data_IF_841915036223
#
_entry.id   IF_841915036223
#
_cell.length_a   1.000
_cell.length_b   1.000
_cell.length_c   1.000
_cell.angle_alpha   90.00
_cell.angle_beta   90.00
_cell.angle_gamma   90.00
#
_symmetry.space_group_name_H-M   'P 1'
#
loop_
_entity.id
_entity.type
_entity.pdbx_description
1 polymer ?
#
# COMPACT_ATOMS: atom_id res chain seq x y z
N UNK A 1 -15.09 20.52 -19.60
CA UNK A 1 -15.47 18.97 -18.51
C UNK A 1 -13.81 18.65 -18.57
N UNK A 2 -13.43 19.47 -17.34
CA UNK A 2 -12.19 18.49 -16.95
C UNK A 2 -12.22 17.45 -16.35
N UNK A 3 -11.38 16.20 -17.59
CA UNK A 3 -11.53 14.93 -17.24
C UNK A 3 -10.19 14.82 -16.61
N UNK A 4 -10.06 14.00 -15.76
CA UNK A 4 -9.36 13.30 -14.81
C UNK A 4 -9.19 11.92 -14.95
N UNK A 5 -7.95 11.18 -14.92
CA UNK A 5 -7.43 9.94 -14.75
C UNK A 5 -6.97 9.43 -13.35
N UNK A 6 -7.71 8.00 -12.63
CA UNK A 6 -7.65 7.72 -11.53
C UNK A 6 -7.26 6.46 -11.73
N UNK A 7 -5.80 5.90 -11.27
CA UNK A 7 -5.13 4.90 -11.49
C UNK A 7 -4.90 3.77 -10.09
N UNK A 8 -5.84 2.87 -9.92
CA UNK A 8 -5.17 1.80 -8.88
C UNK A 8 -4.64 1.00 -9.44
N UNK A 9 -2.97 0.54 -9.15
CA UNK A 9 -2.46 -0.73 -9.48
C UNK A 9 -2.86 -1.35 -8.30
N UNK A 10 -3.52 -2.09 -8.00
CA UNK A 10 -3.77 -3.21 -6.86
C UNK A 10 -2.76 -4.28 -6.78
N UNK A 11 -3.17 -5.38 -5.99
CA UNK A 11 -2.52 -7.12 -6.24
C UNK A 11 -2.84 -7.54 -7.32
N UNK A 12 -3.88 -7.22 -7.93
CA UNK A 12 -5.02 -8.45 -8.92
C UNK A 12 -4.66 -7.80 -10.49
N UNK A 13 -4.61 -6.58 -10.28
CA UNK A 13 -4.94 -5.61 -11.44
C UNK A 13 -4.62 -4.23 -11.33
N UNK A 14 -4.48 -3.55 -12.30
CA UNK A 14 -4.49 -2.39 -12.47
C UNK A 14 -5.91 -1.71 -13.02
N UNK A 15 -6.35 -1.30 -12.43
CA UNK A 15 -7.83 -0.21 -12.91
C UNK A 15 -7.51 1.58 -13.42
N UNK A 16 -8.03 1.73 -14.48
CA UNK A 16 -8.00 3.20 -14.51
C UNK A 16 -9.58 3.70 -14.06
N UNK A 17 -9.82 4.82 -14.11
CA UNK A 17 -11.11 5.83 -14.31
C UNK A 17 -11.42 7.02 -14.68
N UNK A 18 -12.00 7.26 -15.82
CA UNK A 18 -11.74 8.71 -16.38
C UNK A 18 -12.55 9.23 -15.38
N UNK A 19 -12.94 10.48 -15.09
CA UNK A 19 -13.86 11.10 -14.32
C UNK A 19 -14.24 12.48 -14.42
N UNK A 20 -14.95 13.05 -14.74
CA UNK A 20 -15.39 14.40 -14.62
C UNK A 20 -14.82 15.38 -13.80
N UNK A 21 -14.10 16.39 -13.23
CA UNK A 21 -13.64 16.70 -12.05
C UNK A 21 -14.46 17.58 -11.28
N UNK A 22 -15.67 17.61 -12.31
CA UNK A 22 -16.86 18.96 -11.81
C UNK A 22 -17.48 18.06 -10.79
N UNK A 23 -18.43 16.65 -11.06
CA UNK A 23 -18.98 16.50 -10.10
C UNK A 23 -18.97 14.62 -9.79
N UNK A 24 -17.28 14.55 -10.39
CA UNK A 24 -17.12 12.78 -9.67
C UNK A 24 -17.97 11.85 -10.76
N UNK A 25 -18.54 12.22 -11.57
CA UNK A 25 -19.22 11.14 -12.46
C UNK A 25 -17.86 10.40 -13.44
N UNK A 26 -17.99 8.98 -13.03
CA UNK A 26 -17.30 7.80 -14.22
C UNK A 26 -17.78 8.04 -15.36
N UNK A 27 -16.78 8.85 -16.34
CA UNK A 27 -17.22 9.11 -17.54
C UNK A 27 -16.89 7.53 -18.43
N UNK A 28 -15.92 6.54 -17.81
CA UNK A 28 -15.08 5.28 -18.82
C UNK A 28 -14.22 4.31 -17.51
N UNK A 29 -14.07 3.74 -17.48
CA UNK A 29 -13.19 2.62 -16.99
C UNK A 29 -12.47 1.33 -17.82
N UNK A 30 -11.76 1.05 -17.36
CA UNK A 30 -11.05 -0.49 -17.87
C UNK A 30 -10.03 -0.45 -16.58
N UNK A 31 -9.82 -1.84 -17.10
CA UNK A 31 -8.51 -2.63 -15.82
C UNK A 31 -8.80 -3.79 -16.80
N UNK A 32 -7.10 -4.07 -16.63
CA UNK A 32 -5.69 -5.33 -16.84
C UNK A 32 -5.35 -6.25 -15.52
N UNK A 33 -5.02 -7.25 -16.09
CA UNK A 33 -5.17 -8.09 -14.88
C UNK A 33 -3.38 -8.45 -14.20
N UNK A 34 -3.11 -8.51 -13.50
CA UNK A 34 -1.83 -8.93 -12.38
C UNK A 34 -1.38 -9.90 -12.69
N UNK A 35 -0.33 -10.88 -12.85
CA UNK A 35 -0.09 -12.09 -12.90
C UNK A 35 -0.07 -12.74 -10.84
N UNK A 36 -0.28 -13.54 -10.83
CA UNK A 36 -0.51 -13.86 -9.82
C UNK A 36 0.88 -14.36 -8.66
N UNK A 37 0.94 -13.99 -7.64
CA UNK A 37 2.04 -14.29 -6.64
C UNK A 37 2.29 -13.66 -5.72
N UNK A 38 3.51 -13.39 -4.68
CA UNK A 38 3.93 -12.76 -3.91
C UNK A 38 5.57 -12.26 -4.44
N UNK A 39 5.63 -12.37 -5.72
CA UNK A 39 6.95 -11.95 -6.34
C UNK A 39 6.45 -11.88 -7.67
N UNK A 40 7.23 -11.04 -8.41
CA UNK A 40 6.54 -10.53 -9.61
C UNK A 40 7.25 -9.38 -10.28
N UNK A 41 7.82 -10.13 -11.27
CA UNK A 41 8.29 -8.95 -12.21
C UNK A 41 7.41 -7.09 -12.60
N UNK A 42 8.27 -6.39 -12.28
CA UNK A 42 7.72 -4.86 -11.57
C UNK A 42 7.11 -4.20 -13.20
N UNK A 43 7.82 -4.83 -14.55
CA UNK A 43 7.32 -4.37 -15.34
C UNK A 43 6.00 -4.83 -16.22
N UNK A 44 5.59 -5.87 -15.73
CA UNK A 44 4.14 -6.38 -16.13
C UNK A 44 2.85 -5.05 -15.37
N UNK A 45 2.77 -4.70 -14.59
CA UNK A 45 2.74 -3.28 -13.90
C UNK A 45 2.66 -2.03 -14.99
N UNK A 46 3.25 -1.89 -15.97
CA UNK A 46 3.57 -1.04 -16.43
C UNK A 46 2.86 -1.46 -17.73
N UNK A 47 3.25 -2.61 -18.37
CA UNK A 47 2.06 -3.12 -19.49
C UNK A 47 0.59 -3.43 -18.60
N UNK A 48 0.27 -3.33 -17.66
CA UNK A 48 -0.68 -3.65 -17.19
C UNK A 48 -1.73 -2.10 -17.13
N UNK A 49 -0.41 -0.89 -16.92
CA UNK A 49 -1.05 0.55 -17.07
C UNK A 49 -1.58 0.78 -17.82
N UNK A 50 -0.75 0.86 -19.19
CA UNK A 50 -0.75 0.86 -20.61
C UNK A 50 -2.37 -0.03 -20.89
N UNK A 51 -2.05 -0.92 -21.06
CA UNK A 51 -3.85 -1.58 -21.39
C UNK A 51 -4.95 -1.28 -20.35
N UNK A 52 -4.51 -0.80 -19.02
CA UNK A 52 -5.93 -0.38 -19.06
C UNK A 52 -6.21 1.55 -19.13
N UNK A 53 -5.54 2.08 -19.19
CA UNK A 53 -5.06 3.39 -19.69
C UNK A 53 -5.36 3.60 -21.29
N UNK A 54 -5.71 2.52 -22.36
CA UNK A 54 -5.53 2.66 -23.59
C UNK A 54 -6.89 4.01 -23.90
N UNK A 55 -6.97 4.48 -24.92
CA UNK A 55 -7.82 5.69 -25.25
C UNK A 55 -8.47 6.22 -24.01
N UNK A 56 -8.02 6.52 -23.00
CA UNK A 56 -8.56 7.41 -21.77
C UNK A 56 -7.57 8.04 -21.35
N UNK A 57 -6.32 7.67 -21.45
CA UNK A 57 -5.32 9.06 -21.48
C UNK A 57 -5.38 9.68 -22.00
N UNK A 58 -5.54 9.76 -23.46
CA UNK A 58 -5.58 10.92 -24.30
C UNK A 58 -6.32 12.11 -24.07
N UNK A 59 -7.68 12.04 -23.20
CA UNK A 59 -8.84 12.68 -22.91
C UNK A 59 -8.72 13.09 -21.59
N UNK A 60 -7.72 12.77 -21.08
CA UNK A 60 -6.90 13.10 -19.33
C UNK A 60 -6.76 14.34 -19.32
N UNK A 61 -6.91 15.54 -18.53
CA UNK A 61 -5.83 16.55 -17.99
C UNK A 61 -5.09 16.44 -17.31
N UNK A 62 -5.17 15.59 -15.96
CA UNK A 62 -4.35 15.01 -15.01
C UNK A 62 -4.25 13.57 -14.55
N UNK A 63 -3.14 13.14 -13.96
CA UNK A 63 -3.22 11.47 -13.52
C UNK A 63 -3.15 10.95 -12.31
N UNK A 64 -3.65 10.70 -11.30
CA UNK A 64 -3.05 10.17 -10.18
C UNK A 64 -2.86 8.35 -10.26
N UNK A 65 -2.09 8.20 -9.62
CA UNK A 65 -2.11 6.61 -9.69
C UNK A 65 -1.72 6.18 -7.86
N UNK A 66 -2.52 5.45 -7.37
CA UNK A 66 -2.66 4.65 -6.44
C UNK A 66 -2.16 2.98 -6.24
N UNK A 67 -1.51 2.39 -5.48
CA UNK A 67 -1.13 1.34 -5.97
C UNK A 67 -0.72 0.31 -4.28
N UNK A 68 -0.54 -0.83 -4.38
CA UNK A 68 -0.58 -1.48 -3.04
C UNK A 68 0.88 -0.71 -2.49
N UNK A 69 0.97 -1.23 -1.04
CA UNK A 69 1.50 -0.91 -0.22
C UNK A 69 2.60 -1.63 -0.37
N UNK A 70 4.07 -1.47 0.40
CA UNK A 70 4.99 -1.76 0.60
C UNK A 70 5.54 -2.64 -0.40
N UNK A 71 5.17 -3.01 -1.32
CA UNK A 71 6.33 -3.46 -2.12
C UNK A 71 7.26 -3.24 -2.10
N UNK A 72 8.25 -4.07 -2.73
CA UNK A 72 9.70 -3.35 -2.88
C UNK A 72 9.74 -3.73 -3.94
N UNK A 73 10.36 -2.76 -5.16
CA UNK A 73 10.94 -2.33 -6.41
C UNK A 73 12.18 -1.96 -5.93
N UNK A 74 13.32 -2.59 -5.98
CA UNK A 74 14.72 -2.29 -6.40
C UNK A 74 15.43 -2.11 -7.59
N UNK A 75 15.72 -1.25 -7.59
CA UNK A 75 16.44 -0.92 -9.23
C UNK A 75 18.03 -0.82 -8.98
N UNK A 76 18.88 -0.73 -10.17
CA UNK A 76 20.00 -0.86 -10.38
C UNK A 76 20.76 0.55 -10.53
N UNK A 77 21.62 0.74 -11.19
CA UNK A 77 22.33 2.49 -11.62
C UNK A 77 21.78 2.55 -12.86
N UNK A 78 21.11 1.24 -13.62
CA UNK A 78 20.35 2.00 -15.28
C UNK A 78 18.96 2.30 -14.94
N UNK A 79 18.22 2.41 -13.67
CA UNK A 79 17.10 2.67 -13.11
C UNK A 79 16.08 1.34 -13.23
N UNK A 80 16.48 -0.41 -13.24
CA UNK A 80 15.79 -0.97 -14.02
C UNK A 80 15.75 -1.74 -12.80
N UNK A 81 14.77 -2.87 -12.77
CA UNK A 81 14.55 -3.57 -12.03
C UNK A 81 15.80 -4.94 -11.57
N UNK A 82 16.47 -5.01 -10.95
CA UNK A 82 17.68 -5.59 -10.37
C UNK A 82 17.18 -7.61 -9.65
N UNK A 83 15.74 -7.58 -9.47
CA UNK A 83 14.89 -8.60 -9.21
C UNK A 83 13.74 -8.33 -9.24
N UNK A 84 12.57 -9.42 -9.17
CA UNK A 84 11.41 -9.14 -9.30
C UNK A 84 10.80 -8.68 -7.61
N UNK A 85 10.03 -7.99 -8.16
CA UNK A 85 9.38 -7.14 -6.45
C UNK A 85 8.82 -8.24 -5.84
N UNK A 86 8.86 -7.71 -4.41
CA UNK A 86 7.90 -8.57 -3.46
C UNK A 86 7.01 -8.27 -2.82
N UNK A 87 6.22 -8.15 -2.54
CA UNK A 87 4.53 -7.58 -3.03
C UNK A 87 4.29 -7.63 -1.09
N UNK A 88 3.41 -6.77 -0.52
CA UNK A 88 3.47 -7.41 0.59
C UNK A 88 2.65 -8.36 1.57
N UNK A 89 1.66 -9.02 0.58
CA UNK A 89 1.91 -10.66 1.56
C UNK A 89 2.66 -11.41 1.32
N UNK A 90 3.91 -10.98 0.68
CA UNK A 90 4.79 -12.04 0.88
C UNK A 90 5.39 -12.50 2.11
N UNK A 91 5.50 -13.41 2.59
CA UNK A 91 6.23 -13.41 4.12
C UNK A 91 7.70 -13.96 4.63
N UNK A 92 7.93 -14.01 3.17
CA UNK A 92 10.06 -14.32 4.02
C UNK A 92 10.79 -13.67 4.22
N UNK A 93 10.35 -12.46 4.81
CA UNK A 93 10.74 -11.27 5.47
C UNK A 93 10.65 -11.37 6.76
N UNK A 94 9.56 -12.32 7.26
CA UNK A 94 9.41 -12.21 8.94
C UNK A 94 10.22 -12.00 9.92
N UNK A 95 11.57 -12.99 9.60
CA UNK A 95 12.80 -13.10 10.67
C UNK A 95 13.62 -12.05 10.66
N UNK A 96 13.66 -11.17 9.42
CA UNK A 96 14.50 -10.28 9.06
C UNK A 96 13.62 -8.84 9.66
N UNK A 97 11.97 -8.72 9.74
CA UNK A 97 11.40 -7.84 10.32
C UNK A 97 11.92 -7.66 11.73
N UNK A 98 11.91 -9.12 12.29
CA UNK A 98 12.09 -8.98 13.97
C UNK A 98 13.35 -8.67 13.87
N UNK A 99 14.54 -8.72 13.53
CA UNK A 99 16.17 -8.20 13.43
C UNK A 99 15.77 -7.39 13.81
N UNK A 100 15.23 -6.31 12.33
CA UNK A 100 15.33 -5.05 12.53
C UNK A 100 14.68 -4.58 14.06
N UNK A 101 13.55 -5.13 14.51
CA UNK A 101 12.87 -4.42 15.09
C UNK A 101 14.03 -4.44 16.49
N UNK A 102 14.62 -5.52 17.02
CA UNK A 102 15.63 -5.71 18.19
C UNK A 102 16.03 -4.66 17.47
N UNK A 103 17.23 -4.03 16.41
CA UNK A 103 18.34 -3.34 16.22
C UNK A 103 18.00 -2.25 16.02
N UNK A 104 16.63 -1.74 16.40
CA UNK A 104 15.85 -0.35 16.57
C UNK A 104 16.01 -0.27 17.75
N UNK A 105 16.00 -0.95 19.05
CA UNK A 105 15.87 -1.24 20.19
C UNK A 105 14.30 -1.38 20.87
N UNK A 106 13.45 -2.50 20.07
CA UNK A 106 12.70 -2.88 20.24
C UNK A 106 11.70 -2.63 19.99
N UNK A 107 9.97 -2.65 20.09
CA UNK A 107 8.63 -2.62 19.38
C UNK A 107 8.04 -0.95 19.72
N UNK A 108 8.93 -0.57 20.70
CA UNK A 108 7.99 0.72 21.21
C UNK A 108 9.05 1.53 20.62
N UNK A 109 10.49 1.31 20.18
CA UNK A 109 11.24 2.32 19.43
C UNK A 109 11.15 2.24 18.43
N UNK A 110 10.65 1.10 17.75
CA UNK A 110 10.55 0.92 16.32
C UNK A 110 8.92 2.03 16.30
N UNK A 111 8.09 1.59 16.70
CA UNK A 111 7.21 2.32 16.41
C UNK A 111 7.54 3.89 16.79
N UNK A 112 7.96 4.54 17.98
CA UNK A 112 8.43 5.88 17.89
C UNK A 112 8.68 6.38 17.04
N UNK A 113 9.69 5.69 15.81
CA UNK A 113 10.70 6.28 14.83
C UNK A 113 10.18 5.91 13.80
N UNK A 114 9.18 5.22 13.63
CA UNK A 114 8.25 4.78 12.05
C UNK A 114 6.74 5.25 11.87
N UNK A 115 6.28 5.14 13.50
CA UNK A 115 5.04 5.11 13.24
C UNK A 115 4.13 3.58 13.61
N UNK A 116 5.45 2.69 13.18
CA UNK A 116 4.56 1.20 13.27
C UNK A 116 5.38 0.04 14.13
N UNK A 117 5.41 -0.71 14.22
CA UNK A 117 6.40 -2.33 14.66
C UNK A 117 6.32 -2.92 13.19
N UNK A 118 7.80 -3.58 12.54
CA UNK A 118 7.97 -3.70 11.79
C UNK A 118 7.30 -5.25 11.42
N UNK A 119 6.77 -5.70 10.31
CA UNK A 119 6.42 -7.09 10.20
C UNK A 119 6.85 -7.10 8.43
N UNK A 120 6.68 -8.54 8.10
CA UNK A 120 7.00 -8.88 7.23
C UNK A 120 7.08 -8.11 5.68
N UNK A 121 5.60 -7.67 5.91
CA UNK A 121 4.94 -6.62 5.15
C UNK A 121 5.65 -5.49 4.68
N UNK A 122 6.88 -4.51 5.72
CA UNK A 122 7.26 -3.91 5.46
C UNK A 122 8.05 -3.64 4.56
N UNK A 123 8.74 -2.92 3.46
CA UNK A 123 9.92 -2.47 2.73
C UNK A 123 11.27 -3.08 3.23
N UNK A 124 11.67 -1.84 4.60
CA UNK A 124 12.85 -2.20 5.37
C UNK A 124 13.34 -3.85 5.21
N UNK A 125 11.40 -4.74 5.86
CA UNK A 125 12.27 -5.85 6.24
C UNK A 125 12.68 -6.74 4.81
N UNK A 126 11.84 -6.51 3.93
CA UNK A 126 11.94 -7.30 2.21
C UNK A 126 13.64 -6.71 2.24
N UNK A 127 13.58 -5.49 2.05
CA UNK A 127 15.36 -5.03 2.15
C UNK A 127 16.30 -5.56 2.85
N UNK A 128 15.88 -5.84 4.28
CA UNK A 128 17.01 -6.45 4.97
C UNK A 128 17.14 -8.07 4.82
N UNK A 129 16.18 -8.71 4.28
CA UNK A 129 15.83 -10.01 4.02
C UNK A 129 16.48 -10.33 2.29
N UNK A 130 16.44 -9.28 1.65
CA UNK A 130 17.73 -8.94 0.13
C UNK A 130 19.13 -9.22 0.30
N UNK A 131 19.40 -8.31 1.66
CA UNK A 131 20.68 -8.35 2.33
C UNK A 131 21.15 -9.45 2.46
N UNK A 132 20.30 -10.16 3.32
CA UNK A 132 20.94 -11.69 4.12
C UNK A 132 20.78 -12.76 3.33
N UNK A 133 20.15 -12.80 2.34
CA UNK A 133 19.96 -13.80 1.37
C UNK A 133 20.20 -13.92 -0.17
N UNK A 134 20.14 -12.81 -0.89
CA UNK A 134 20.92 -12.49 -1.87
C UNK A 134 21.48 -11.19 -2.15
N UNK A 135 23.11 -11.14 -1.10
CA UNK A 135 23.99 -10.23 -1.12
C UNK A 135 24.54 -9.78 -2.34
N UNK A 136 24.59 -10.57 -3.48
CA UNK A 136 24.98 -9.87 -4.94
C UNK A 136 24.16 -9.14 -5.48
N UNK A 137 22.60 -9.81 -5.61
CA UNK A 137 21.32 -8.60 -5.71
C UNK A 137 21.47 -7.63 -5.06
N UNK A 138 21.79 -7.53 -3.65
CA UNK A 138 21.69 -6.11 -2.73
C UNK A 138 22.79 -5.55 -3.04
N UNK A 139 24.09 -6.02 -3.17
CA UNK A 139 25.11 -5.13 -3.83
C UNK A 139 24.70 -4.41 -4.99
N UNK A 140 23.65 -4.19 -6.06
CA UNK A 140 23.26 -4.00 -6.84
C UNK A 140 22.15 -2.68 -6.75
N UNK A 141 21.50 -3.09 -6.00
CA UNK A 141 20.25 -1.93 -5.66
C UNK A 141 21.20 -0.46 -5.23
N UNK A 142 20.75 0.41 -6.39
CA UNK A 142 20.96 2.04 -5.46
C UNK A 142 20.04 2.98 -5.82
N UNK A 143 18.50 2.61 -5.31
CA UNK A 143 17.12 3.23 -5.31
C UNK A 143 16.56 2.15 -5.20
N UNK A 144 15.23 2.91 -4.45
CA UNK A 144 14.37 1.77 -4.07
C UNK A 144 12.99 2.84 -3.95
N UNK A 145 12.24 1.99 -4.81
CA UNK A 145 10.65 2.36 -4.79
C UNK A 145 9.63 1.60 -4.52
N UNK A 146 8.65 2.19 -4.31
CA UNK A 146 7.15 1.68 -3.70
C UNK A 146 6.18 1.46 -5.52
N UNK A 147 5.35 0.19 -5.39
CA UNK A 147 4.86 0.22 -6.64
C UNK A 147 4.35 0.75 -7.33
N UNK A 148 3.40 1.71 -6.64
CA UNK A 148 3.00 3.04 -7.09
C UNK A 148 4.06 4.17 -7.79
N UNK A 149 4.94 4.27 -7.02
CA UNK A 149 5.81 5.29 -7.52
C UNK A 149 6.81 4.95 -8.42
N UNK A 150 6.33 3.05 -8.85
CA UNK A 150 7.46 2.77 -10.22
C UNK A 150 6.66 2.63 -11.43
N UNK A 151 4.96 3.12 -10.95
CA UNK A 151 3.89 3.18 -12.13
C UNK A 151 3.80 4.63 -12.63
N UNK A 152 4.13 5.51 -11.27
CA UNK A 152 3.99 6.71 -11.53
C UNK A 152 5.05 7.65 -12.28
N UNK A 153 6.43 6.62 -12.50
CA UNK A 153 7.56 7.24 -12.91
C UNK A 153 7.60 7.02 -14.23
N UNK A 154 6.55 5.79 -15.03
CA UNK A 154 6.24 5.62 -16.20
C UNK A 154 5.25 6.50 -16.72
N UNK A 155 4.15 6.64 -15.58
CA UNK A 155 3.38 7.68 -15.99
C UNK A 155 3.62 9.08 -16.39
N UNK A 156 5.42 9.69 -16.20
CA UNK A 156 5.94 10.37 -16.21
C UNK A 156 6.99 11.12 -17.61
N UNK A 157 6.95 11.86 -17.67
CA UNK A 157 8.10 12.14 -18.63
C UNK A 157 9.70 11.55 -18.27
N UNK A 158 10.11 11.12 -19.50
CA UNK A 158 11.20 10.25 -19.55
C UNK A 158 12.48 11.48 -18.66
N UNK A 159 13.05 10.89 -17.64
CA UNK A 159 13.46 11.82 -16.69
C UNK A 159 13.72 12.50 -15.86
N UNK A 160 11.95 12.11 -15.87
CA UNK A 160 11.53 12.74 -14.24
C UNK A 160 11.84 11.81 -13.08
N UNK A 161 12.46 13.02 -12.15
CA UNK A 161 13.13 12.16 -11.00
C UNK A 161 12.14 11.24 -10.08
N UNK A 162 12.11 10.05 -9.46
CA UNK A 162 11.37 9.90 -8.78
C UNK A 162 10.52 10.11 -7.70
N UNK A 163 9.08 10.48 -7.64
CA UNK A 163 8.50 11.20 -6.08
C UNK A 163 7.66 9.78 -5.73
N UNK A 164 7.29 10.47 -4.59
CA UNK A 164 6.47 9.43 -3.79
C UNK A 164 5.13 10.16 -2.99
N UNK A 165 4.33 9.47 -2.40
CA UNK A 165 3.59 10.55 -1.20
C UNK A 165 3.97 9.85 0.13
N UNK A 166 3.21 10.76 1.06
CA UNK A 166 3.75 10.95 2.51
C UNK A 166 3.11 9.28 2.73
N UNK A 167 1.72 9.33 2.70
CA UNK A 167 1.18 7.66 3.09
C UNK A 167 1.40 6.38 2.47
N UNK A 168 1.73 6.09 1.12
CA UNK A 168 2.39 4.94 1.14
C UNK A 168 4.08 5.13 1.72
N UNK A 169 4.54 6.47 1.50
CA UNK A 169 6.35 6.45 2.28
C UNK A 169 5.94 6.05 3.71
N UNK A 170 4.86 6.20 4.82
CA UNK A 170 5.01 5.74 5.87
C UNK A 170 4.62 4.14 6.07
N UNK A 171 4.32 3.19 5.04
CA UNK A 171 4.51 1.80 5.22
C UNK A 171 5.96 1.48 4.39
N UNK A 172 7.17 2.03 4.49
CA UNK A 172 8.20 1.64 4.32
C UNK A 172 8.89 0.88 5.47
N UNK A 173 8.59 1.76 6.61
CA UNK A 173 9.72 0.99 7.87
C UNK A 173 11.04 2.19 8.11
N UNK A 174 10.91 2.94 7.18
CA UNK A 174 12.07 3.75 7.23
C UNK A 174 11.81 5.36 6.58
N UNK A 175 10.35 5.70 7.13
CA UNK A 175 9.95 6.89 7.05
C UNK A 175 9.23 7.18 8.69
N UNK A 176 9.90 8.81 9.10
CA UNK A 176 9.60 8.78 10.72
C UNK A 176 8.14 9.87 9.80
N UNK A 177 7.08 8.83 10.20
CA UNK A 177 5.48 9.35 9.96
C UNK A 177 5.18 10.11 10.70
N UNK A 178 5.51 10.65 11.98
CA UNK A 178 5.51 11.64 12.42
C UNK A 178 6.06 13.03 12.19
N UNK A 179 6.88 12.85 11.98
CA UNK A 179 8.32 13.78 11.20
C UNK A 179 7.53 14.47 9.75
N UNK A 180 7.10 13.54 9.00
CA UNK A 180 7.15 13.09 7.58
C UNK A 180 8.27 13.70 6.58
N UNK A 181 9.17 13.26 6.89
CA UNK A 181 10.86 12.89 6.60
C UNK A 181 11.29 11.27 6.17
N UNK A 182 11.79 11.03 5.51
CA UNK A 182 12.60 10.06 5.66
C UNK A 182 13.70 9.69 6.55
N UNK A 183 14.09 8.44 7.12
CA UNK A 183 15.25 8.08 7.87
C UNK A 183 16.29 7.42 7.04
N UNK A 184 16.78 7.91 5.74
CA UNK A 184 18.08 7.33 5.45
C UNK A 184 18.92 6.40 5.48
N UNK A 185 19.41 6.68 7.10
CA UNK A 185 20.38 5.53 8.47
C UNK A 185 19.39 4.06 8.51
N UNK A 186 18.03 4.30 8.24
CA UNK A 186 17.01 2.95 8.72
C UNK A 186 17.09 2.09 7.55
N UNK A 187 17.05 2.90 6.52
CA UNK A 187 16.93 2.08 4.87
C UNK A 187 18.43 1.62 4.35
N UNK A 188 19.18 2.16 5.12
CA UNK A 188 20.69 1.83 4.96
C UNK A 188 21.29 0.50 5.86
N UNK A 189 20.79 0.69 7.11
CA UNK A 189 20.69 -0.39 8.09
C UNK A 189 20.00 -1.69 8.03
N UNK A 190 19.02 -1.42 6.63
CA UNK A 190 18.16 -2.51 6.16
C UNK A 190 18.43 -3.31 5.01
N UNK A 191 19.19 -2.73 4.06
CA UNK A 191 20.24 -2.94 2.84
C UNK A 191 21.65 -3.24 3.09
N UNK A 192 22.16 -2.34 4.09
CA UNK A 192 23.56 -2.84 4.10
C UNK A 192 24.53 -1.36 3.75
N UNK A 193 24.02 -0.30 2.73
CA UNK A 193 24.71 0.36 1.96
C UNK A 193 23.94 1.67 1.83
N UNK A 194 23.90 2.77 1.73
CA UNK A 194 23.52 3.89 1.23
C UNK A 194 22.53 3.67 -0.03
N UNK A 195 20.98 4.03 -0.08
CA UNK A 195 20.34 4.23 -1.27
C UNK A 195 19.73 5.46 -1.31
N UNK A 196 18.87 5.32 -2.32
CA UNK A 196 18.44 6.51 -3.10
C UNK A 196 16.89 6.45 -2.36
N UNK A 197 16.15 7.39 -2.31
CA UNK A 197 15.04 7.09 -2.24
C UNK A 197 14.01 8.36 -3.00
N UNK A 198 13.19 8.26 -3.38
CA UNK A 198 12.25 8.92 -4.31
C UNK A 198 11.93 10.48 -3.38
N UNK A 199 11.54 11.93 -3.76
CA UNK A 199 11.03 12.84 -3.49
C UNK A 199 9.78 12.62 -2.22
N UNK A 200 9.71 12.81 -1.34
CA UNK A 200 8.05 13.00 -0.94
C UNK A 200 7.75 14.46 -1.44
N UNK A 201 6.28 14.35 -2.47
CA UNK A 201 5.87 15.10 -2.77
C UNK A 201 4.56 15.48 -2.03
N UNK A 202 4.37 16.92 -1.97
CA UNK A 202 3.32 17.36 -0.86
C UNK A 202 2.16 16.75 -1.22
N UNK A 203 0.96 16.81 -0.57
CA UNK A 203 -0.42 16.29 -0.73
C UNK A 203 -0.93 17.77 -1.92
N UNK A 204 -1.73 17.43 -2.99
CA UNK A 204 -2.28 18.09 -3.80
C UNK A 204 -1.54 19.17 -4.80
N UNK A 205 -0.77 18.31 -4.69
CA UNK A 205 0.70 19.39 -5.83
C UNK A 205 0.81 18.84 -7.14
N UNK A 206 1.32 19.47 -8.16
CA UNK A 206 1.73 18.80 -9.15
C UNK A 206 3.45 18.16 -8.91
N UNK A 207 3.27 16.77 -9.09
CA UNK A 207 4.51 16.26 -8.99
C UNK A 207 5.42 15.80 -9.93
N UNK A 208 4.73 15.74 -10.93
CA UNK A 208 5.40 15.96 -12.40
C UNK A 208 4.23 16.18 -13.58
N UNK A 209 4.94 16.28 -14.78
CA UNK A 209 4.08 16.04 -16.51
C UNK A 209 4.17 15.13 -16.99
N UNK A 210 3.40 14.45 -17.24
CA UNK A 210 3.47 13.15 -18.29
C UNK A 210 4.55 13.88 -19.64
N UNK A 211 4.79 12.77 -20.82
CA UNK A 211 5.42 13.38 -21.99
C UNK A 211 4.91 14.26 -22.89
N UNK A 212 3.70 14.21 -22.69
CA UNK A 212 2.46 14.74 -23.47
C UNK A 212 1.87 16.21 -22.58
N UNK A 213 2.57 16.51 -21.16
CA UNK A 213 2.28 17.96 -20.76
C UNK A 213 1.11 17.61 -19.56
N UNK A 214 0.58 16.36 -19.59
CA UNK A 214 -0.28 16.32 -18.27
C UNK A 214 -0.24 16.30 -16.92
N UNK A 215 -0.56 17.01 -16.12
CA UNK A 215 -0.37 16.91 -14.60
C UNK A 215 -0.23 15.45 -14.28
N UNK A 216 0.76 14.99 -13.58
CA UNK A 216 1.09 13.84 -12.43
C UNK A 216 1.23 14.25 -11.58
N UNK A 217 0.07 13.54 -10.51
CA UNK A 217 0.16 14.16 -8.81
C UNK A 217 0.59 12.98 -8.44
N UNK A 218 1.04 13.17 -6.88
CA UNK A 218 1.75 12.14 -6.62
C UNK A 218 1.23 10.59 -6.28
N UNK A 219 0.13 10.67 -6.32
CA UNK A 219 -0.32 9.44 -6.16
C UNK A 219 -0.62 8.94 -4.50
N UNK A 220 -0.99 7.74 -4.30
CA UNK A 220 -0.74 7.43 -2.54
C UNK A 220 -0.79 5.55 -2.77
N UNK A 221 -0.96 5.62 -1.01
CA UNK A 221 -1.05 3.98 -1.42
C UNK A 221 -2.36 3.85 -1.32
N UNK A 222 -3.01 2.30 -1.71
CA UNK A 222 -4.39 2.25 -1.99
C UNK A 222 -5.26 2.03 -0.66
N UNK A 223 -4.84 2.09 0.44
CA UNK A 223 -5.78 2.32 1.70
C UNK A 223 -5.83 3.94 1.71
N UNK A 224 -4.88 4.46 1.89
CA UNK A 224 -4.68 5.89 1.60
C UNK A 224 -6.08 6.67 0.42
N UNK A 225 -5.43 6.18 -0.69
CA UNK A 225 -6.64 6.37 -1.56
C UNK A 225 -7.51 6.15 -1.63
N UNK A 226 -8.39 4.65 -0.75
CA UNK A 226 -9.65 4.65 -0.51
C UNK A 226 -10.32 5.22 0.67
N UNK A 227 -9.77 5.98 1.52
CA UNK A 227 -10.13 6.87 2.46
C UNK A 227 -10.41 8.24 1.88
N UNK A 228 -9.62 8.74 1.00
CA UNK A 228 -9.21 9.72 0.66
C UNK A 228 -10.57 9.91 -0.49
N UNK A 229 -10.48 9.14 -1.57
CA UNK A 229 -11.80 8.51 -2.33
C UNK A 229 -13.79 9.06 -1.50
N UNK A 230 -13.47 7.99 -0.63
CA UNK A 230 -14.38 8.25 0.29
C UNK A 230 -14.88 9.63 0.87
N UNK A 231 -13.76 10.72 0.98
CA UNK A 231 -14.13 12.24 1.79
C UNK A 231 -14.18 11.83 3.23
N UNK A 232 -13.17 10.89 3.34
CA UNK A 232 -13.03 11.01 5.18
C UNK A 232 -12.65 12.15 5.79
N UNK A 233 -13.12 12.33 7.21
CA UNK A 233 -12.67 13.36 8.03
C UNK A 233 -11.63 12.53 8.81
N UNK A 234 -11.46 13.86 9.95
CA UNK A 234 -10.80 13.55 10.74
C UNK A 234 -11.52 12.84 12.00
N UNK A 235 -12.05 12.01 12.56
CA UNK A 235 -13.19 11.23 12.95
C UNK A 235 -13.48 9.76 12.46
N UNK A 236 -13.69 10.23 11.18
CA UNK A 236 -14.67 9.03 10.38
C UNK A 236 -13.60 7.65 10.46
N UNK A 237 -14.19 6.55 10.60
CA UNK A 237 -13.62 5.46 10.19
C UNK A 237 -14.01 4.53 9.35
N UNK A 238 -13.39 3.69 8.47
CA UNK A 238 -13.83 3.02 7.20
C UNK A 238 -12.99 1.95 8.21
N UNK A 239 -14.19 0.92 7.99
CA UNK A 239 -14.11 -0.53 8.09
C UNK A 239 -14.68 -1.22 6.44
N UNK A 240 -13.37 -2.08 6.31
CA UNK A 240 -13.61 -2.95 5.24
C UNK A 240 -13.81 -4.56 5.19
N UNK A 241 -14.42 -5.10 4.90
CA UNK A 241 -14.99 -6.53 5.25
C UNK A 241 -15.08 -7.14 3.81
N UNK A 242 -13.42 -7.68 3.77
CA UNK A 242 -13.13 -8.44 2.04
C UNK A 242 -12.90 -10.06 2.37
N UNK A 243 -11.82 -10.75 2.12
CA UNK A 243 -11.49 -12.12 2.71
C UNK A 243 -10.98 -11.58 3.72
N UNK A 244 -9.97 -10.74 3.88
CA UNK A 244 -9.07 -10.02 5.38
C UNK A 244 -9.79 -8.71 5.61
N UNK A 245 -9.74 -8.36 6.75
CA UNK A 245 -10.69 -7.10 7.17
C UNK A 245 -9.84 -5.83 7.43
N UNK A 246 -9.89 -4.77 7.50
CA UNK A 246 -9.42 -4.01 7.65
C UNK A 246 -9.88 -2.66 8.51
N UNK A 247 -9.52 -1.92 9.33
CA UNK A 247 -10.37 -1.07 10.09
C UNK A 247 -9.33 0.07 10.12
N UNK A 248 -9.92 1.29 9.61
CA UNK A 248 -8.35 2.95 9.94
C UNK A 248 -9.32 3.93 9.85
N UNK A 249 -8.95 4.77 10.64
CA UNK A 249 -9.29 5.84 10.74
C UNK A 249 -8.65 7.30 10.50
N UNK A 250 -9.32 8.14 10.33
CA UNK A 250 -8.52 9.37 9.77
C UNK A 250 -8.26 10.39 11.49
N UNK A 251 -6.88 10.48 11.70
CA UNK A 251 -6.74 11.41 12.97
C UNK A 251 -5.46 12.80 12.28
N UNK A 252 -5.71 13.41 13.30
CA UNK A 252 -5.25 14.50 13.22
C UNK A 252 -3.57 14.46 13.89
N UNK A 253 -3.21 13.29 14.64
CA UNK A 253 -2.24 13.08 15.52
C UNK A 253 -2.04 11.97 15.37
N UNK A 254 -0.64 11.21 15.31
CA UNK A 254 0.09 10.01 14.91
C UNK A 254 0.41 9.57 16.08
N UNK A 255 0.31 8.17 15.82
CA UNK A 255 -0.27 6.97 16.49
C UNK A 255 1.22 6.12 16.64
N UNK A 256 1.49 5.54 17.42
CA UNK A 256 3.12 4.76 17.55
C UNK A 256 2.51 3.71 18.82
N UNK A 257 2.28 2.81 18.15
CA UNK A 257 1.73 1.77 18.78
C UNK A 257 2.44 0.78 18.83
N UNK A 258 3.26 0.57 20.09
CA UNK A 258 4.43 -0.49 20.81
C UNK A 258 3.96 -2.13 20.62
N UNK A 259 2.63 -2.29 21.35
CA UNK A 259 2.04 -3.35 20.79
C UNK A 259 2.36 -4.31 19.34
N UNK A 260 2.35 -3.36 18.68
CA UNK A 260 2.16 -3.62 17.16
C UNK A 260 0.42 -4.09 16.78
N UNK A 261 -0.62 -3.87 17.25
CA UNK A 261 -1.70 -3.70 16.77
C UNK A 261 -2.15 -3.01 16.30
N UNK A 262 -1.90 -1.74 15.92
CA UNK A 262 -2.04 -0.39 15.42
C UNK A 262 -0.78 -0.08 14.61
N UNK A 263 -0.91 -0.23 13.13
CA UNK A 263 0.05 0.39 12.03
C UNK A 263 -0.53 2.06 12.08
N UNK A 264 0.55 2.87 12.48
CA UNK A 264 0.42 4.00 12.31
C UNK A 264 0.80 4.87 11.18
N UNK A 265 0.23 4.71 9.80
CA UNK A 265 0.74 5.11 8.72
C UNK A 265 0.14 6.75 8.37
N UNK A 266 0.62 7.80 7.79
CA UNK A 266 0.36 9.02 7.48
C UNK A 266 -1.23 8.59 6.09
N UNK A 267 -1.66 9.56 6.21
CA UNK A 267 -2.85 9.79 4.98
C UNK A 267 -2.33 10.28 3.68
N UNK A 268 -3.28 10.15 2.62
CA UNK A 268 -2.75 11.10 1.03
C UNK A 268 -2.90 12.42 1.61
N UNK A 269 -3.07 13.00 2.45
CA UNK A 269 -3.46 14.08 2.96
C UNK A 269 -2.01 14.85 3.77
N UNK A 270 -2.58 15.22 4.82
CA UNK A 270 -1.61 15.91 5.92
C UNK A 270 -1.63 15.74 7.32
N UNK A 271 -3.05 14.87 7.22
CA UNK A 271 -3.30 13.74 8.41
C UNK A 271 -2.90 12.40 9.00
N UNK A 272 -3.57 11.86 9.42
CA UNK A 272 -2.32 9.97 9.84
C UNK A 272 -3.75 8.93 9.26
N UNK A 273 -3.43 8.38 9.08
CA UNK A 273 -4.63 6.81 8.26
C UNK A 273 -3.94 5.37 9.52
N UNK A 274 -3.88 5.39 10.95
CA UNK A 274 -4.00 4.50 12.02
C UNK A 274 -4.85 3.56 11.36
N UNK A 275 -4.11 2.18 11.00
CA UNK A 275 -4.99 1.02 10.62
C UNK A 275 -4.68 -0.30 10.97
N UNK A 276 -5.67 -1.43 11.24
CA UNK A 276 -6.11 -2.20 11.71
C UNK A 276 -6.07 -3.06 11.21
N UNK A 277 -5.42 -4.31 10.66
CA UNK A 277 -5.78 -5.52 9.75
C UNK A 277 -5.85 -6.58 10.11
N UNK A 278 -6.74 -7.57 10.04
CA UNK A 278 -6.98 -8.84 10.64
C UNK A 278 -6.69 -10.02 8.97
N UNK A 279 -6.15 -10.83 8.92
CA UNK A 279 -5.84 -12.18 7.73
C UNK A 279 -7.57 -13.04 7.97
N UNK A 280 -8.18 -12.82 8.42
CA UNK A 280 -9.53 -13.41 8.63
C UNK A 280 -10.59 -12.56 8.56
N UNK A 281 -11.72 -12.16 7.65
CA UNK A 281 -12.76 -11.72 7.73
C UNK A 281 -14.02 -12.12 6.94
N UNK A 282 -14.29 -12.12 5.81
CA UNK A 282 -15.66 -12.29 5.31
C UNK A 282 -15.46 -14.04 5.05
N UNK A 283 -14.13 -14.26 5.07
CA UNK A 283 -13.67 -15.88 4.94
C UNK A 283 -13.88 -16.65 6.24
N UNK A 284 -14.53 -16.04 7.08
CA UNK A 284 -15.08 -16.63 8.32
C UNK A 284 -16.97 -17.03 8.09
N UNK A 285 -17.36 -15.60 7.56
CA UNK A 285 -18.61 -16.38 7.58
C UNK A 285 -18.91 -17.50 5.89
N UNK A 286 -18.24 -17.53 5.23
CA UNK A 286 -17.86 -18.22 3.93
C UNK A 286 -17.73 -19.93 4.77
N UNK A 287 -16.19 -19.89 5.94
CA UNK A 287 -16.39 -21.67 6.72
C UNK A 287 -17.53 -21.90 7.16
N UNK A 288 -18.08 -20.58 8.58
CA UNK A 288 -19.58 -20.63 8.64
C UNK A 288 -20.76 -21.51 8.17
N UNK A 289 -21.04 -21.02 6.97
CA UNK A 289 -22.19 -21.13 5.83
C UNK A 289 -21.88 -22.56 5.46
N UNK A 290 -20.88 -22.88 4.94
CA UNK A 290 -20.31 -24.33 4.70
C UNK A 290 -20.85 -25.24 6.04
N UNK A 291 -20.30 -25.17 7.42
CA UNK A 291 -20.07 -26.25 8.17
C UNK A 291 -21.38 -26.32 8.69
N UNK A 292 -22.54 -25.36 8.70
CA UNK A 292 -23.93 -25.64 9.03
C UNK A 292 -24.53 -25.76 7.50
N UNK A 293 -24.12 -25.98 6.43
CA UNK A 293 -24.43 -26.43 5.13
C UNK A 293 -25.57 -25.49 4.85
N UNK A 294 -25.43 -24.39 4.54
CA UNK A 294 -26.48 -23.09 4.06
C UNK A 294 -25.77 -21.79 3.75
N UNK A 295 -26.91 -21.49 2.61
CA UNK A 295 -25.89 -20.01 1.97
C UNK A 295 -25.42 -19.10 3.04
N UNK A 296 -24.86 -17.83 2.55
CA UNK A 296 -24.49 -16.37 3.23
C UNK A 296 -25.80 -15.96 3.79
N UNK A 297 -27.04 -15.60 2.76
CA UNK A 297 -28.15 -15.19 3.21
C UNK A 297 -28.45 -16.07 4.84
N UNK A 298 -29.08 -17.41 4.34
CA UNK A 298 -29.54 -18.48 5.56
C UNK A 298 -28.67 -17.50 6.54
N UNK A 299 -26.99 -17.88 6.29
CA UNK A 299 -26.12 -17.75 7.79
C UNK A 299 -26.70 -16.02 8.40
N UNK A 300 -26.93 -15.11 7.38
CA UNK A 300 -27.27 -13.74 7.70
C UNK A 300 -28.55 -13.71 8.98
N UNK A 301 -29.75 -14.20 8.26
CA UNK A 301 -31.44 -14.63 8.64
C UNK A 301 -30.62 -15.38 10.35
N UNK A 302 -30.15 -16.55 10.65
CA UNK A 302 -29.75 -16.97 11.97
C UNK A 302 -28.74 -16.53 12.67
N UNK A 303 -27.93 -15.07 12.12
CA UNK A 303 -26.99 -14.53 12.85
C UNK A 303 -28.25 -13.27 13.73
N UNK A 304 -28.78 -12.52 12.59
CA UNK A 304 -29.78 -11.87 13.55
C UNK A 304 -30.93 -12.49 14.11
N UNK A 305 -31.12 -13.31 14.08
CA UNK A 305 -32.09 -14.24 14.55
C UNK A 305 -31.73 -14.60 15.90
N UNK A 306 -30.54 -14.54 16.09
CA UNK A 306 -29.52 -14.59 17.66
C UNK A 306 -29.65 -13.73 18.65
N UNK A 307 -29.43 -13.91 19.81
CA UNK A 307 -29.55 -13.09 20.83
C UNK A 307 -28.35 -12.50 20.63
N UNK A 308 -28.23 -11.06 20.62
CA UNK A 308 -26.83 -10.33 21.24
C UNK A 308 -25.90 -11.30 21.67
N UNK A 309 -25.03 -11.47 21.52
CA UNK A 309 -23.89 -12.01 22.86
C UNK A 309 -23.66 -13.58 22.86
N UNK A 310 -24.84 -14.05 21.61
CA UNK A 310 -24.77 -15.68 21.54
C UNK A 310 -24.92 -16.34 22.49
N UNK A 311 -25.19 -15.90 23.55
CA UNK A 311 -25.02 -16.64 24.86
C UNK A 311 -24.13 -16.77 25.72
N UNK A 312 -22.74 -15.60 25.19
CA UNK A 312 -20.97 -15.91 25.67
C UNK A 312 -20.56 -16.74 24.93
N UNK A 313 -20.94 -17.50 23.83
CA UNK A 313 -20.13 -18.24 22.78
C UNK A 313 -19.23 -18.04 22.27
N UNK A 314 -18.39 -17.95 22.27
CA UNK A 314 -17.13 -17.30 21.46
C UNK A 314 -16.49 -18.21 20.11
N UNK A 315 -16.52 -17.84 18.97
CA UNK A 315 -15.44 -18.50 17.78
C UNK A 315 -14.11 -17.33 17.61
N UNK A 316 -13.38 -18.52 17.99
CA UNK A 316 -11.69 -18.42 17.38
C UNK A 316 -11.44 -18.43 15.80
N UNK A 317 -11.96 -17.02 15.32
CA UNK A 317 -11.95 -17.40 14.17
C UNK A 317 -10.58 -17.56 12.63
N UNK A 318 -9.61 -18.10 13.43
CA UNK A 318 -8.01 -18.59 13.09
C UNK A 318 -7.46 -19.88 12.09
N UNK A 319 -8.55 -19.03 10.58
CA UNK A 319 -8.86 -20.49 9.71
C UNK A 319 -7.73 -20.20 9.17
N UNK A 320 -6.62 -20.76 9.15
CA UNK A 320 -5.27 -20.43 8.73
C UNK A 320 -4.20 -19.59 8.98
N UNK A 321 -4.31 -19.13 10.35
CA UNK A 321 -3.53 -18.34 11.08
C UNK A 321 -3.76 -16.46 11.38
N UNK A 322 -3.57 -16.44 12.18
CA UNK A 322 -3.66 -14.60 12.40
C UNK A 322 -2.57 -14.01 12.52
#
# INVERSE_FOLDING_TARGET
>A
MTLVLGIDSSTQSTKALLVDAADGTVVASRSAPHPPGTEVDPRTWLAAYDDATEGLLERAEAIAVGGQQHGLVALGDDGEPVRDALLWNDTRSADAARTLVDEMGGPDACAAAVGSVLVASFTASKLRWVRDHEPETAARVRQVLLPHDYVSRHASAPGTAPFTDRGDASGTGYFATAAGEWRPDLAAAALGHDVALPRVAPAGSVAAHSAAGRVVAPGTGDNMGAALGLGLLPGDVLVSIGTSGVASAVTATPVADGTGSVTGFADAQDGFLPLVATVNAARILAHQARWLGVDLDTLSDLALASVPGAHGVTLLPYYGGE
#
